data_IF_508845634959
#
_entry.id   IF_508845634959
#
_cell.length_a   1.000
_cell.length_b   1.000
_cell.length_c   1.000
_cell.angle_alpha   90.00
_cell.angle_beta   90.00
_cell.angle_gamma   90.00
#
_symmetry.space_group_name_H-M   'P 1'
#
loop_
_entity.id
_entity.type
_entity.pdbx_description
1 polymer ?
#
# COMPACT_ATOMS: atom_id res chain seq x y z
N UNK A 1 7.48 -16.80 -9.64
CA UNK A 1 5.80 -17.22 -10.18
C UNK A 1 5.01 -17.09 -8.91
N UNK A 2 5.12 -18.46 -7.71
CA UNK A 2 4.18 -18.70 -6.72
C UNK A 2 4.07 -17.30 -5.87
N UNK A 3 4.82 -16.41 -5.24
CA UNK A 3 5.14 -15.43 -4.39
C UNK A 3 4.40 -14.17 -5.06
N UNK A 4 4.49 -14.36 -6.26
CA UNK A 4 4.36 -12.90 -7.22
C UNK A 4 2.62 -13.24 -7.11
N UNK A 5 1.43 -14.42 -7.28
CA UNK A 5 0.88 -15.16 -7.62
C UNK A 5 -0.24 -14.19 -6.38
N UNK A 6 0.67 -14.20 -4.82
CA UNK A 6 0.05 -14.32 -3.38
C UNK A 6 -0.51 -12.68 -3.36
N UNK A 7 0.76 -11.77 -3.96
CA UNK A 7 0.43 -10.55 -3.46
C UNK A 7 -0.91 -10.24 -4.55
N UNK A 8 -0.40 -10.63 -6.03
CA UNK A 8 -1.86 -10.26 -7.01
C UNK A 8 -3.42 -10.37 -6.31
N UNK A 9 -3.92 -11.62 -5.72
CA UNK A 9 -4.42 -12.55 -5.05
C UNK A 9 -5.08 -11.71 -3.72
N UNK A 10 -3.99 -11.13 -2.73
CA UNK A 10 -3.93 -9.92 -1.81
C UNK A 10 -4.46 -8.57 -2.63
N UNK A 11 -3.69 -8.23 -3.90
CA UNK A 11 -4.85 -6.52 -4.52
C UNK A 11 -5.98 -7.02 -5.05
N UNK A 12 -6.41 -8.27 -5.32
CA UNK A 12 -8.34 -8.65 -5.78
C UNK A 12 -8.42 -8.31 -4.83
N UNK A 13 -8.39 -8.97 -3.07
CA UNK A 13 -9.43 -8.82 -2.26
C UNK A 13 -9.21 -7.15 -1.69
N UNK A 14 -8.35 -6.62 -2.21
CA UNK A 14 -8.50 -4.95 -1.77
C UNK A 14 -9.64 -4.55 -2.54
N UNK A 15 -9.29 -4.73 -3.61
CA UNK A 15 -10.35 -4.02 -4.98
C UNK A 15 -11.75 -4.53 -4.67
N UNK A 16 -11.88 -5.87 -4.29
CA UNK A 16 -12.94 -6.56 -3.70
C UNK A 16 -14.33 -5.45 -2.73
N UNK A 17 -12.87 -5.76 -1.73
CA UNK A 17 -13.20 -4.91 -0.24
C UNK A 17 -13.45 -3.27 -0.29
N UNK A 18 -12.58 -2.56 -1.74
CA UNK A 18 -13.23 -1.35 -2.15
C UNK A 18 -14.60 -0.86 -2.57
N UNK A 19 -14.83 -1.78 -3.79
CA UNK A 19 -16.28 -2.07 -4.17
C UNK A 19 -17.57 -2.05 -3.25
N UNK A 20 -17.57 -3.07 -2.22
CA UNK A 20 -18.19 -3.72 -1.07
C UNK A 20 -18.32 -2.15 -0.08
N UNK A 21 -17.12 -1.36 0.00
CA UNK A 21 -17.01 -0.31 0.86
C UNK A 21 -17.39 0.78 0.13
N UNK A 22 -18.59 1.42 -1.25
CA UNK A 22 -18.30 2.41 -2.20
C UNK A 22 -16.63 3.22 -2.37
N UNK A 23 -16.15 2.89 -1.99
CA UNK A 23 -14.49 3.45 -2.37
C UNK A 23 -14.17 3.04 -4.01
N UNK A 24 -13.74 4.07 -4.63
CA UNK A 24 -13.47 4.32 -6.09
C UNK A 24 -11.87 3.84 -5.89
N UNK A 25 -11.00 4.78 -5.29
CA UNK A 25 -9.69 4.54 -5.36
C UNK A 25 -9.57 4.06 -3.97
N UNK A 26 -7.60 3.83 -3.73
CA UNK A 26 -7.08 3.34 -2.34
C UNK A 26 -5.58 4.43 -3.27
N UNK A 27 -5.09 5.08 -1.33
CA UNK A 27 -3.85 5.09 -1.23
C UNK A 27 -3.48 4.24 -0.86
N UNK A 28 -2.55 3.79 -0.40
CA UNK A 28 -1.43 2.71 0.56
C UNK A 28 -0.30 3.42 0.97
N UNK A 29 0.24 3.70 2.02
CA UNK A 29 1.28 4.30 2.30
C UNK A 29 2.07 3.65 3.23
N UNK A 30 1.14 2.99 4.56
CA UNK A 30 2.01 2.23 5.65
C UNK A 30 2.62 0.64 4.97
N UNK A 31 3.83 1.15 5.62
CA UNK A 31 5.26 0.63 5.31
C UNK A 31 4.98 -1.53 5.24
N UNK A 32 3.42 -1.28 6.84
CA UNK A 32 3.30 -2.65 6.69
C UNK A 32 2.74 -3.58 5.89
N UNK A 33 1.34 -2.47 5.52
CA UNK A 33 0.66 -2.49 4.22
C UNK A 33 1.10 -2.78 3.03
N UNK A 34 2.23 -2.04 2.64
CA UNK A 34 3.02 -2.23 1.15
C UNK A 34 3.97 -3.38 1.21
N UNK A 35 4.41 -3.77 2.50
CA UNK A 35 5.22 -5.10 2.64
C UNK A 35 3.89 -5.82 2.65
N UNK A 36 3.19 -6.61 2.77
CA UNK A 36 2.49 -7.21 2.84
C UNK A 36 1.84 -7.51 1.65
N UNK A 37 1.50 -6.23 0.17
CA UNK A 37 1.09 -6.35 -1.08
C UNK A 37 2.08 -6.83 -1.87
N UNK A 38 3.80 -6.36 -1.55
CA UNK A 38 4.73 -6.68 -2.15
C UNK A 38 5.46 -7.26 -1.54
N UNK A 39 5.59 -7.69 -0.92
CA UNK A 39 6.87 -8.29 0.00
C UNK A 39 7.90 -7.92 0.48
N UNK A 40 8.40 -6.54 0.33
CA UNK A 40 9.08 -5.95 0.30
C UNK A 40 9.23 -4.68 1.64
N UNK A 41 9.76 -4.79 2.41
CA UNK A 41 9.61 -3.81 3.91
C UNK A 41 10.61 -2.60 3.23
N UNK A 42 9.68 -1.29 3.15
CA UNK A 42 10.61 -0.75 2.46
C UNK A 42 10.10 0.86 3.37
N UNK A 43 11.00 1.53 4.21
CA UNK A 43 10.65 2.57 4.49
C UNK A 43 11.12 4.37 4.20
N UNK A 44 10.62 4.88 2.93
CA UNK A 44 10.38 5.95 2.53
C UNK A 44 11.32 7.11 2.98
N UNK A 45 11.13 7.28 4.64
CA UNK A 45 11.52 8.47 5.26
C UNK A 45 10.60 9.42 4.43
N UNK A 46 11.03 10.57 4.32
CA UNK A 46 10.19 12.08 3.93
C UNK A 46 9.70 11.68 2.34
N UNK A 47 9.89 10.91 1.85
CA UNK A 47 9.64 10.94 0.65
C UNK A 47 8.59 10.07 0.12
N UNK A 48 7.93 10.09 -0.70
CA UNK A 48 6.49 9.79 -1.57
C UNK A 48 6.93 8.42 -2.16
N UNK A 49 6.23 7.00 -1.49
CA UNK A 49 5.52 5.72 -1.67
C UNK A 49 4.54 5.62 -1.21
N UNK A 50 3.79 5.04 -1.59
CA UNK A 50 2.46 4.82 -2.23
C UNK A 50 2.07 3.91 -2.95
N UNK A 51 1.33 2.96 -2.95
CA UNK A 51 0.25 1.87 -3.89
C UNK A 51 -1.08 2.80 -3.88
N UNK A 52 -1.42 3.26 -5.22
CA UNK A 52 -2.86 3.20 -5.59
C UNK A 52 -3.48 2.63 -6.23
N UNK A 53 -4.94 2.39 -6.11
CA UNK A 53 -5.83 1.20 -6.15
C UNK A 53 -7.02 2.04 -6.92
N UNK A 54 -7.66 1.25 -8.42
CA UNK A 54 -8.09 1.68 -9.03
C UNK A 54 -9.19 0.70 -9.26
N UNK A 55 -10.68 1.01 -8.27
CA UNK A 55 -11.43 -0.09 -8.13
C UNK A 55 -12.09 -0.46 -9.67
N UNK A 56 -12.77 0.73 -10.59
CA UNK A 56 -13.52 1.02 -11.42
C UNK A 56 -12.56 -0.17 -12.63
N UNK A 57 -10.95 0.87 -12.55
CA UNK A 57 -10.40 0.08 -13.91
C UNK A 57 -9.64 -1.94 -13.17
N UNK A 58 -10.16 -2.01 -12.07
CA UNK A 58 -9.62 -2.77 -11.12
C UNK A 58 -7.72 -3.16 -11.26
N UNK A 59 -6.99 -2.01 -11.18
CA UNK A 59 -5.34 -1.63 -11.87
C UNK A 59 -5.06 -1.27 -10.13
N UNK A 60 -3.30 -2.09 -9.59
CA UNK A 60 -2.88 -1.33 -8.83
C UNK A 60 -1.24 -0.93 -9.20
N UNK A 61 -1.14 0.41 -8.88
CA UNK A 61 0.46 0.66 -9.15
C UNK A 61 0.90 1.61 -8.37
N UNK A 62 2.50 1.40 -8.53
CA UNK A 62 3.26 1.64 -7.21
C UNK A 62 3.76 3.26 -7.80
N UNK A 63 3.58 4.35 -6.86
CA UNK A 63 4.47 5.88 -7.12
C UNK A 63 5.34 5.78 -6.48
N UNK A 64 6.77 5.50 -6.26
CA UNK A 64 8.09 6.23 -5.42
C UNK A 64 9.09 6.74 -6.32
N UNK A 65 9.42 7.31 -4.72
CA UNK A 65 10.70 7.84 -5.23
C UNK A 65 11.86 7.08 -6.42
N UNK A 66 12.62 7.30 -7.08
CA UNK A 66 13.58 7.11 -7.95
C UNK A 66 14.75 6.46 -7.27
N UNK A 67 14.94 6.90 -5.72
CA UNK A 67 15.63 6.25 -4.70
C UNK A 67 15.80 4.83 -4.68
N UNK A 68 14.45 3.91 -5.15
CA UNK A 68 14.34 3.03 -4.62
C UNK A 68 13.65 2.02 -5.40
N UNK A 69 14.50 1.40 -6.75
CA UNK A 69 14.69 1.05 -7.41
C UNK A 69 13.70 -0.35 -7.38
N UNK A 70 13.05 -0.99 -8.64
CA UNK A 70 11.83 -2.07 -8.51
C UNK A 70 12.72 -2.86 -8.95
N UNK A 71 13.63 -3.07 -9.69
CA UNK A 71 14.24 -3.90 -10.76
C UNK A 71 13.41 -3.96 -12.47
N UNK A 72 13.97 -5.06 -12.70
CA UNK A 72 13.05 -5.14 -14.20
C UNK A 72 11.80 -6.31 -14.05
N UNK A 73 11.32 -6.36 -13.83
CA UNK A 73 10.62 -7.34 -13.18
C UNK A 73 9.13 -6.45 -12.04
N UNK A 74 9.05 -5.54 -12.18
CA UNK A 74 8.48 -5.25 -10.07
C UNK A 74 6.95 -5.78 -10.48
N UNK A 75 6.77 -6.39 -9.52
CA UNK A 75 4.69 -6.83 -9.19
C UNK A 75 4.03 -5.91 -9.42
N UNK A 76 4.00 -4.35 -9.64
CA UNK A 76 3.23 -3.74 -9.78
C UNK A 76 3.55 -2.59 -11.27
N UNK A 77 2.81 -1.93 -11.85
CA UNK A 77 3.23 -0.58 -12.82
C UNK A 77 3.94 -0.02 -11.74
N UNK A 78 5.04 0.53 -12.26
CA UNK A 78 5.81 1.86 -11.80
C UNK A 78 6.00 3.18 -12.04
N UNK A 79 5.31 3.80 -11.43
CA UNK A 79 5.78 5.49 -11.95
C UNK A 79 7.10 6.20 -10.57
N UNK A 80 7.97 6.20 -11.32
CA UNK A 80 9.26 7.34 -10.49
C UNK A 80 8.78 8.78 -10.40
N UNK A 81 9.08 8.84 -8.72
CA UNK A 81 9.40 10.63 -9.24
C UNK A 81 10.65 10.99 -8.74
N UNK A 82 11.06 12.46 -9.13
CA UNK A 82 12.57 13.28 -8.12
C UNK A 82 12.10 13.46 -7.35
N UNK A 83 13.28 13.93 -6.48
CA UNK A 83 13.43 14.76 -5.45
C UNK A 83 13.22 16.39 -5.66
N UNK A 84 13.11 16.70 -7.01
CA UNK A 84 13.28 17.87 -7.49
C UNK A 84 11.66 18.14 -8.42
N UNK A 85 10.58 16.83 -8.25
CA UNK A 85 9.53 16.70 -8.61
C UNK A 85 8.49 16.87 -8.15
N UNK A 86 7.24 17.69 -8.66
CA UNK A 86 5.82 17.91 -7.29
C UNK A 86 5.14 16.75 -7.51
N UNK A 87 5.90 15.79 -6.76
CA UNK A 87 5.63 14.42 -7.04
C UNK A 87 4.06 14.20 -6.18
N UNK A 88 3.33 14.90 -5.87
CA UNK A 88 1.98 14.96 -5.47
C UNK A 88 1.16 14.97 -7.08
N UNK A 89 1.81 16.23 -7.61
CA UNK A 89 1.11 16.42 -8.91
C UNK A 89 1.22 15.25 -10.03
N UNK A 90 2.24 14.50 -10.13
CA UNK A 90 2.91 13.20 -10.78
C UNK A 90 1.48 12.00 -10.02
N UNK A 91 1.51 11.70 -8.89
CA UNK A 91 0.36 10.65 -8.19
C UNK A 91 -0.71 11.47 -8.99
N UNK A 92 -1.57 12.89 -8.48
CA UNK A 92 -2.52 13.17 -8.69
C UNK A 92 -3.13 12.58 -10.50
N UNK A 93 -2.20 12.84 -11.16
CA UNK A 93 -2.35 12.17 -12.82
C UNK A 93 -2.88 10.57 -12.95
N UNK A 94 -2.45 9.76 -11.31
CA UNK A 94 -3.45 8.44 -11.28
C UNK A 94 -4.97 8.59 -10.64
N UNK A 95 -5.08 9.83 -10.01
CA UNK A 95 -6.10 9.97 -9.01
C UNK A 95 -7.10 10.61 -10.30
N UNK A 96 -8.27 9.61 -9.97
CA UNK A 96 -9.59 11.15 -10.49
C UNK A 96 -10.16 12.01 -10.31
N UNK A 97 -10.78 12.68 -10.69
CA UNK A 97 -10.83 14.12 -10.88
C UNK A 97 -12.24 13.98 -9.90
N UNK A 98 -13.02 13.06 -9.96
CA UNK A 98 -14.39 13.06 -9.04
C UNK A 98 -14.33 11.84 -7.90
N UNK A 99 -15.08 11.42 -7.07
CA UNK A 99 -15.51 10.58 -6.67
C UNK A 99 -14.91 10.03 -5.12
N UNK A 100 -14.95 8.91 -4.61
CA UNK A 100 -14.56 9.00 -2.71
C UNK A 100 -13.02 8.24 -2.96
N UNK A 101 -12.35 8.68 -2.79
CA UNK A 101 -10.84 8.22 -2.24
C UNK A 101 -10.15 7.79 -1.17
N UNK A 102 -9.93 6.59 -0.33
CA UNK A 102 -9.74 6.14 0.70
C UNK A 102 -7.95 6.99 0.98
N UNK A 103 -7.77 7.10 1.74
CA UNK A 103 -6.57 7.69 2.33
C UNK A 103 -5.85 6.40 3.88
N UNK A 104 -4.85 5.72 3.54
CA UNK A 104 -3.98 5.08 4.60
C UNK A 104 -3.61 6.17 5.51
N UNK A 105 -3.42 5.44 6.84
CA UNK A 105 -3.43 6.07 8.49
C UNK A 105 -2.05 6.64 8.79
N UNK A 106 -1.24 6.28 7.87
CA UNK A 106 0.36 6.38 7.79
C UNK A 106 0.73 7.80 6.72
N UNK A 107 0.19 8.42 6.18
CA UNK A 107 0.41 8.84 4.85
C UNK A 107 0.31 10.45 5.14
N UNK A 108 1.40 11.12 5.24
CA UNK A 108 1.62 12.27 5.90
C UNK A 108 1.13 13.37 4.91
N UNK A 109 0.74 14.20 6.26
CA UNK A 109 -0.01 15.47 5.72
C UNK A 109 0.35 16.38 5.23
N UNK A 110 1.40 16.40 4.53
CA UNK A 110 2.06 17.40 3.49
C UNK A 110 1.90 16.76 2.18
N UNK A 111 1.62 15.81 2.03
CA UNK A 111 1.03 14.50 0.49
C UNK A 111 -0.41 14.90 0.60
N UNK A 112 -1.11 15.12 1.81
CA UNK A 112 -2.70 14.85 1.58
C UNK A 112 -3.09 16.41 1.49
N UNK A 113 -2.69 16.92 1.99
CA UNK A 113 -3.14 18.61 1.56
C UNK A 113 -2.78 18.80 0.44
N UNK A 114 -1.22 18.39 -0.20
CA UNK A 114 -1.15 18.44 -1.82
C UNK A 114 -2.14 18.23 -2.41
N UNK A 115 -2.36 16.80 -2.78
CA UNK A 115 -3.63 16.20 -2.87
C UNK A 115 -5.15 16.73 -3.45
N UNK A 116 -5.31 17.77 -2.00
CA UNK A 116 -6.43 17.76 -2.00
C UNK A 116 -6.84 19.05 -2.59
N UNK A 117 -5.45 20.05 -3.15
CA UNK A 117 -5.73 21.48 -3.92
C UNK A 117 -5.35 20.87 -4.84
N UNK A 118 -4.99 19.75 -5.20
CA UNK A 118 -4.84 19.80 -6.87
C UNK A 118 -6.23 18.88 -7.16
N UNK A 119 -6.77 17.92 -6.27
CA UNK A 119 -8.08 17.64 -6.96
C UNK A 119 -9.28 17.35 -5.88
N UNK A 120 -9.94 18.98 -5.51
CA UNK A 120 -10.96 19.66 -4.62
C UNK A 120 -12.32 18.80 -4.53
N UNK A 121 -12.40 18.32 -5.96
CA UNK A 121 -13.64 17.85 -6.03
C UNK A 121 -13.92 15.64 -5.82
N UNK A 122 -13.02 15.31 -5.13
CA UNK A 122 -13.07 14.31 -4.37
C UNK A 122 -13.46 14.33 -2.84
N UNK A 123 -14.44 13.14 -2.62
CA UNK A 123 -14.21 12.86 -1.16
C UNK A 123 -13.23 11.80 -0.29
N UNK A 124 -12.62 12.81 0.68
CA UNK A 124 -11.84 11.91 1.13
C UNK A 124 -12.25 11.04 2.39
N UNK A 125 -11.96 9.79 2.79
CA UNK A 125 -12.14 8.84 3.46
C UNK A 125 -10.92 8.17 3.70
N UNK A 126 -10.95 7.53 5.54
CA UNK A 126 -10.15 6.90 5.84
C UNK A 126 -10.53 5.67 5.59
N UNK A 127 -9.33 4.82 4.48
CA UNK A 127 -9.18 3.64 3.99
C UNK A 127 -8.58 2.85 4.51
N UNK A 128 -8.15 2.82 5.95
CA UNK A 128 -7.02 1.84 6.37
C UNK A 128 -7.21 0.83 6.77
N UNK A 129 -8.70 0.95 7.36
CA UNK A 129 -9.85 -0.58 7.58
C UNK A 129 -9.50 -1.40 6.27
N UNK A 130 -9.64 -1.36 5.26
CA UNK A 130 -9.62 -1.88 3.77
C UNK A 130 -8.40 -2.66 3.99
N UNK A 131 -7.27 -2.83 4.20
CA UNK A 131 -6.26 -3.59 4.26
C UNK A 131 -6.20 -4.12 5.62
N UNK A 132 -6.37 -2.91 7.18
CA UNK A 132 -6.62 -4.40 7.83
C UNK A 132 -6.83 -4.86 8.08
N UNK A 133 -8.29 -5.11 7.66
CA UNK A 133 -9.44 -6.23 8.09
C UNK A 133 -8.60 -7.37 7.44
N UNK A 134 -8.52 -7.48 6.02
CA UNK A 134 -7.76 -8.78 5.48
C UNK A 134 -6.80 -9.00 6.16
N UNK A 135 -5.62 -8.06 6.83
CA UNK A 135 -4.85 -8.63 7.22
C UNK A 135 -5.00 -9.37 8.37
N UNK A 136 -6.01 -9.05 9.59
CA UNK A 136 -6.42 -9.71 10.54
C UNK A 136 -6.81 -11.12 10.13
N UNK A 137 -7.49 -11.86 9.58
CA UNK A 137 -7.30 -13.02 8.39
C UNK A 137 -5.89 -13.68 8.09
N UNK A 138 -5.19 -14.71 8.85
CA UNK A 138 -4.15 -14.88 8.69
C UNK A 138 -3.97 -16.37 7.43
N UNK A 139 -3.34 -16.60 6.26
CA UNK A 139 -3.78 -17.71 5.64
C UNK A 139 -2.84 -18.70 6.50
N UNK A 140 -2.88 -20.28 6.38
CA UNK A 140 -2.12 -21.17 7.03
C UNK A 140 -0.68 -20.88 6.46
N UNK A 141 0.03 -21.16 5.71
CA UNK A 141 0.96 -20.53 5.41
C UNK A 141 1.88 -19.12 6.48
N UNK A 142 0.49 -18.28 6.87
CA UNK A 142 0.98 -16.76 7.66
C UNK A 142 1.48 -17.18 9.33
N UNK A 143 0.36 -18.27 9.63
CA UNK A 143 -0.03 -18.66 11.03
C UNK A 143 1.16 -19.98 11.14
N UNK A 144 1.43 -20.54 10.27
CA UNK A 144 3.06 -21.63 10.35
C UNK A 144 4.57 -20.67 11.01
N UNK A 145 4.19 -19.78 9.98
CA UNK A 145 5.47 -18.56 10.22
C UNK A 145 5.19 -17.62 11.51
N UNK A 146 4.16 -17.57 12.09
CA UNK A 146 3.90 -16.73 13.15
C UNK A 146 4.13 -17.43 14.05
N UNK A 147 3.96 -19.09 14.29
CA UNK A 147 3.74 -19.94 15.49
C UNK A 147 5.37 -20.11 15.26
N UNK A 148 6.29 -20.51 14.02
CA UNK A 148 7.56 -20.50 14.60
C UNK A 148 8.38 -19.39 14.74
N UNK A 149 8.01 -18.14 14.77
CA UNK A 149 8.58 -16.94 15.02
C UNK A 149 8.14 -16.66 16.37
N UNK A 150 7.41 -17.23 16.94
CA UNK A 150 6.68 -17.41 18.48
C UNK A 150 8.21 -18.25 19.18
N UNK A 151 7.99 -19.33 18.62
CA UNK A 151 9.09 -20.31 19.23
C UNK A 151 10.04 -19.77 19.21
N UNK A 152 11.58 -19.28 18.03
CA UNK A 152 12.13 -18.43 18.15
C UNK A 152 12.42 -18.00 19.36
N UNK A 153 11.03 -16.60 19.17
CA UNK A 153 11.40 -15.46 20.51
C UNK A 153 11.52 -16.40 21.85
N UNK A 154 10.93 -17.55 22.37
CA UNK A 154 10.80 -17.92 23.67
C UNK A 154 12.26 -19.07 23.69
N UNK A 155 12.67 -19.21 22.48
CA UNK A 155 14.01 -19.77 22.60
C UNK A 155 15.16 -18.47 23.01
N UNK A 156 15.29 -17.55 22.42
CA UNK A 156 15.78 -16.28 22.48
C UNK A 156 15.52 -15.73 24.07
N UNK A 157 14.54 -15.95 24.51
CA UNK A 157 14.04 -15.25 26.38
C UNK A 157 14.80 -16.56 26.89
N UNK A 158 14.60 -17.61 26.65
CA UNK A 158 15.51 -18.64 27.42
C UNK A 158 16.64 -18.82 27.65
N UNK A 159 17.60 -17.71 26.66
CA UNK A 159 18.65 -17.94 27.00
C UNK A 159 19.09 -16.07 27.36
N UNK A 160 18.49 -15.80 28.01
CA UNK A 160 18.80 -14.16 28.61
C UNK A 160 18.56 -14.65 29.76
N UNK A 161 18.14 -15.36 30.44
CA UNK A 161 17.61 -15.76 31.82
C UNK A 161 18.62 -16.79 32.16
#
# INVERSE_FOLDING_TARGET
MAKETVFKERAQKVLASMKENGMDQLIVSDPASINYLMGRLMNPGERLMVLVFDAAAGKTELVISKLYPQGDNPIWPVTYVDDVDDCVAILSEKIAETGVIGIDKNWAAKFLLRLMELRPNLTYKNGSYIIDKIRQIKTKEEQEFMIEASRLNDLAVERLI
#
